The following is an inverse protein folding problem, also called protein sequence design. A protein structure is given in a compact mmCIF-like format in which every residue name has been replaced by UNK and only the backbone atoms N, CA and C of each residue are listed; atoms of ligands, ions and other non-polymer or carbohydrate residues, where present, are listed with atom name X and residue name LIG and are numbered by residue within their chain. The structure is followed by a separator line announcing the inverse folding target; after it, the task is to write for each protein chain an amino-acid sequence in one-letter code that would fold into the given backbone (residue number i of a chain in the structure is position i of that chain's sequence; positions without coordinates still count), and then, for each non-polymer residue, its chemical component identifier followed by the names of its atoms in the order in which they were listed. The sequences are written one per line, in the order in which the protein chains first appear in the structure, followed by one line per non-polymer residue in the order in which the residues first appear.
data_IF_318792856346
#
_entry.id   IF_318792856346
#
_cell.length_a   1.000
_cell.length_b   1.000
_cell.length_c   1.000
_cell.angle_alpha   90.00
_cell.angle_beta   90.00
_cell.angle_gamma   90.00
#
_symmetry.space_group_name_H-M   'P 1'
#
loop_
_entity.id
_entity.type
_entity.pdbx_description
1 polymer ?
#
# COMPACT_ATOMS: atom_id res chain seq x y z
N UNK A 1 8.80 2.26 -2.83
CA UNK A 1 8.99 2.88 -1.40
C UNK A 1 7.80 1.96 -0.58
N UNK A 2 8.66 2.58 0.57
CA UNK A 2 8.47 1.59 2.15
C UNK A 2 8.27 2.99 2.75
N UNK A 3 7.06 3.58 3.26
CA UNK A 3 6.60 3.95 4.71
C UNK A 3 5.97 3.11 6.35
N UNK A 4 6.56 3.69 7.15
CA UNK A 4 5.98 3.29 7.94
C UNK A 4 5.19 4.36 8.19
N UNK A 5 3.68 3.77 8.95
CA UNK A 5 3.02 4.27 9.33
C UNK A 5 2.94 4.61 10.86
N UNK A 6 2.01 5.85 11.74
CA UNK A 6 2.53 6.12 12.73
C UNK A 6 1.71 5.23 13.69
N UNK A 7 1.57 3.69 13.52
CA UNK A 7 1.15 2.79 14.22
C UNK A 7 2.37 1.38 14.24
N UNK A 8 3.84 2.02 14.06
CA UNK A 8 4.43 1.13 13.87
C UNK A 8 4.86 0.21 12.51
N UNK A 9 3.60 -0.29 11.25
CA UNK A 9 3.69 -1.06 10.63
C UNK A 9 3.73 -0.04 9.41
N UNK A 10 4.90 -1.09 8.17
CA UNK A 10 5.04 -1.12 7.26
C UNK A 10 3.91 -0.98 6.30
N UNK A 11 3.95 0.42 5.34
CA UNK A 11 3.54 -0.21 3.88
C UNK A 11 4.38 -0.06 2.48
N UNK A 12 3.95 -0.66 1.58
CA UNK A 12 4.73 -0.96 0.87
C UNK A 12 3.96 -0.22 -0.45
N UNK A 13 4.64 0.87 -0.88
CA UNK A 13 3.43 1.43 -2.51
C UNK A 13 4.79 1.04 -3.94
N UNK A 14 4.30 0.39 -5.15
CA UNK A 14 5.28 0.22 -6.03
C UNK A 14 4.84 -0.20 -7.48
N UNK A 15 5.53 0.10 -7.99
CA UNK A 15 5.31 0.08 -9.61
C UNK A 15 5.83 -0.89 -9.63
N UNK A 16 5.52 -2.41 -10.52
CA UNK A 16 6.41 -3.20 -11.16
C UNK A 16 6.25 -2.94 -13.05
N UNK A 17 7.05 -2.59 -13.38
CA UNK A 17 7.58 -2.33 -14.75
C UNK A 17 8.31 -4.12 -15.71
N UNK A 18 7.31 -4.65 -16.82
CA UNK A 18 7.46 -5.81 -17.43
C UNK A 18 8.65 -5.45 -18.16
N UNK A 19 9.36 -5.82 -18.67
CA UNK A 19 10.79 -6.01 -19.72
C UNK A 19 9.90 -6.18 -20.85
N UNK A 20 9.46 -5.91 -21.65
CA UNK A 20 8.84 -5.84 -23.60
C UNK A 20 7.50 -5.83 -22.98
N UNK A 21 6.92 -5.25 -22.03
CA UNK A 21 5.28 -4.92 -21.61
C UNK A 21 4.97 -3.65 -23.06
N UNK A 22 4.13 -3.71 -23.77
CA UNK A 22 3.69 -2.79 -24.76
C UNK A 22 3.18 -1.25 -24.14
N UNK A 23 3.60 -0.43 -25.28
CA UNK A 23 2.96 0.94 -24.67
C UNK A 23 1.44 0.89 -24.37
N UNK A 24 0.90 1.63 -23.88
CA UNK A 24 -0.30 1.56 -23.32
C UNK A 24 -1.31 2.01 -25.16
N UNK A 25 -0.39 2.52 -26.14
CA UNK A 25 -1.29 2.87 -27.26
C UNK A 25 -0.94 1.56 -28.23
N UNK A 26 -0.01 0.99 -27.95
CA UNK A 26 0.00 -0.39 -28.62
C UNK A 26 -0.43 -1.58 -28.28
N UNK A 27 -0.74 -1.63 -26.73
CA UNK A 27 -1.47 -2.31 -26.48
C UNK A 27 -2.95 -2.20 -26.51
N UNK A 28 -3.53 -0.88 -26.63
CA UNK A 28 -4.95 -1.12 -27.25
C UNK A 28 -5.11 -1.50 -28.86
N UNK A 29 -3.80 -1.06 -29.69
CA UNK A 29 -4.54 -1.38 -30.96
C UNK A 29 -4.04 -3.05 -31.27
N UNK A 30 -3.11 -3.45 -30.28
CA UNK A 30 -2.59 -5.07 -30.41
C UNK A 30 -4.63 -5.78 -29.95
N UNK A 31 -5.02 -5.13 -28.35
CA UNK A 31 -6.21 -5.67 -28.85
C UNK A 31 -6.96 -5.45 -29.35
N UNK A 32 -7.23 -4.57 -30.05
CA UNK A 32 -8.14 -3.94 -30.88
C UNK A 32 -7.71 -5.08 -32.30
N UNK A 33 -6.93 -5.49 -32.95
CA UNK A 33 -6.56 -6.48 -34.15
C UNK A 33 -6.72 -7.76 -33.80
N UNK A 34 -6.36 -8.35 -32.44
CA UNK A 34 -6.12 -9.61 -32.57
C UNK A 34 -7.01 -10.35 -30.85
N UNK A 35 -7.73 -11.16 -31.30
CA UNK A 35 -8.27 -11.96 -30.60
C UNK A 35 -7.76 -13.07 -29.73
N UNK A 36 -6.53 -13.59 -30.33
CA UNK A 36 -5.52 -14.21 -30.01
C UNK A 36 -4.90 -14.06 -28.85
N UNK A 37 -4.47 -12.15 -29.06
CA UNK A 37 -3.65 -11.74 -28.21
C UNK A 37 -4.92 -10.97 -26.92
N UNK A 38 -5.75 -10.84 -27.13
CA UNK A 38 -6.63 -10.57 -26.04
C UNK A 38 -6.66 -11.85 -25.33
N UNK A 39 -6.95 -13.51 -25.69
CA UNK A 39 -6.74 -14.51 -24.93
C UNK A 39 -5.62 -14.31 -23.94
N UNK A 40 -4.93 -14.54 -24.62
CA UNK A 40 -3.39 -14.18 -23.97
C UNK A 40 -3.18 -13.21 -23.05
N UNK A 41 -3.72 -11.95 -23.31
CA UNK A 41 -3.80 -11.11 -22.06
C UNK A 41 -4.70 -11.70 -20.67
N UNK A 42 -6.04 -11.76 -21.35
CA UNK A 42 -6.91 -12.27 -20.27
C UNK A 42 -6.24 -13.27 -19.22
N UNK A 43 -5.80 -14.48 -20.12
CA UNK A 43 -5.15 -15.53 -19.53
C UNK A 43 -4.17 -15.51 -18.65
N UNK A 44 -3.12 -14.25 -18.63
CA UNK A 44 -2.25 -13.34 -18.30
C UNK A 44 -2.01 -12.81 -17.09
N UNK A 45 -3.70 -12.12 -17.53
CA UNK A 45 -3.63 -11.27 -15.98
C UNK A 45 -4.54 -12.21 -14.90
N UNK A 46 -5.71 -13.54 -15.75
CA UNK A 46 -5.78 -14.14 -14.47
C UNK A 46 -5.31 -14.65 -13.52
N UNK A 47 -3.96 -15.00 -14.26
CA UNK A 47 -3.20 -16.29 -13.85
C UNK A 47 -1.64 -15.18 -12.69
N UNK A 48 -2.35 -13.61 -12.59
CA UNK A 48 -1.06 -12.77 -11.97
C UNK A 48 -1.92 -12.47 -10.94
N UNK A 49 -3.28 -11.93 -11.13
CA UNK A 49 -4.10 -11.27 -10.71
C UNK A 49 -5.72 -11.60 -10.23
N UNK A 50 -5.68 -12.10 -8.58
CA UNK A 50 -6.70 -12.89 -8.42
C UNK A 50 -7.25 -12.46 -7.43
N UNK A 51 -8.74 -12.53 -7.58
CA UNK A 51 -9.88 -12.12 -6.51
C UNK A 51 -10.74 -12.72 -6.15
N UNK A 52 -10.16 -14.26 -5.68
CA UNK A 52 -11.20 -15.24 -5.32
C UNK A 52 -10.15 -16.14 -4.48
N UNK A 53 -10.98 -16.99 -3.16
CA UNK A 53 -10.38 -18.10 -2.76
C UNK A 53 -9.95 -19.51 -3.97
N UNK A 54 -8.71 -19.70 -3.13
CA UNK A 54 -7.92 -20.88 -3.43
C UNK A 54 -8.48 -21.94 -3.98
N UNK A 55 -9.61 -22.63 -3.08
CA UNK A 55 -11.21 -23.33 -3.02
C UNK A 55 -12.22 -22.62 -3.11
N UNK A 56 -12.58 -22.95 -4.28
CA UNK A 56 -13.47 -22.03 -4.97
C UNK A 56 -14.85 -22.49 -4.31
N UNK A 57 -15.10 -23.48 -3.57
CA UNK A 57 -16.26 -23.48 -2.63
C UNK A 57 -16.28 -22.57 -1.94
N UNK A 58 -15.30 -22.00 -1.77
CA UNK A 58 -15.21 -20.89 -0.74
C UNK A 58 -15.62 -19.25 -1.66
N UNK A 59 -16.23 -19.28 -2.97
CA UNK A 59 -15.96 -18.13 -3.32
C UNK A 59 -17.46 -17.79 -3.33
N UNK A 60 -18.54 -18.38 -2.77
CA UNK A 60 -20.13 -17.90 -2.11
C UNK A 60 -19.96 -16.45 -1.72
N UNK A 61 -21.01 -15.88 -2.45
CA UNK A 61 -21.24 -15.03 -2.43
C UNK A 61 -21.07 -13.90 -0.80
N UNK A 62 -20.72 -14.26 0.07
CA UNK A 62 -20.92 -13.90 1.93
C UNK A 62 -19.92 -12.48 2.01
N UNK A 63 -21.06 -11.33 2.46
CA UNK A 63 -19.87 -10.35 3.37
C UNK A 63 -19.18 -10.50 4.23
N UNK A 64 -19.63 -11.75 5.17
CA UNK A 64 -19.74 -11.80 6.60
C UNK A 64 -18.18 -12.60 6.42
N UNK A 65 -17.46 -12.20 6.79
CA UNK A 65 -15.92 -13.02 7.18
C UNK A 65 -16.23 -13.74 8.15
N UNK A 66 -15.96 -15.33 7.60
CA UNK A 66 -15.84 -16.12 8.69
C UNK A 66 -15.13 -15.93 10.18
N UNK A 67 -15.28 -15.96 10.94
CA UNK A 67 -15.12 -15.98 12.20
C UNK A 67 -13.94 -16.76 12.49
N UNK A 68 -12.53 -16.52 13.44
CA UNK A 68 -11.94 -17.63 13.10
C UNK A 68 -12.30 -18.35 14.33
N UNK A 69 -11.77 -19.60 14.33
CA UNK A 69 -11.80 -20.72 15.72
C UNK A 69 -10.93 -20.11 16.62
N UNK A 70 -11.87 -19.83 17.98
CA UNK A 70 -10.74 -19.21 19.28
C UNK A 70 -9.73 -20.64 19.26
N UNK A 71 -8.47 -20.11 19.50
CA UNK A 71 -7.11 -20.77 20.01
C UNK A 71 -6.87 -21.34 18.52
N UNK A 72 -6.98 -20.50 18.10
CA UNK A 72 -6.66 -21.06 16.31
C UNK A 72 -5.00 -20.11 16.24
N UNK A 73 -4.07 -20.49 15.82
CA UNK A 73 -2.79 -19.47 15.58
C UNK A 73 -3.06 -18.58 14.49
N UNK A 74 -2.49 -17.01 14.61
CA UNK A 74 -2.80 -16.49 12.97
C UNK A 74 -1.96 -16.94 12.07
N UNK A 75 -2.66 -17.01 10.70
CA UNK A 75 -2.02 -17.98 9.51
C UNK A 75 -0.68 -16.78 9.15
N UNK A 76 -0.35 -15.42 9.10
CA UNK A 76 0.62 -15.24 9.46
C UNK A 76 1.97 -15.51 10.01
N UNK A 77 1.76 -15.98 11.67
CA UNK A 77 2.68 -16.10 12.32
C UNK A 77 2.99 -17.78 12.26
N UNK A 78 2.21 -18.63 11.30
CA UNK A 78 3.27 -20.23 11.41
C UNK A 78 3.84 -20.43 10.53
N UNK A 79 4.56 -21.42 10.51
CA UNK A 79 5.69 -21.78 9.57
C UNK A 79 4.94 -21.75 8.00
N UNK A 80 5.38 -21.80 6.91
CA UNK A 80 4.87 -21.68 5.52
C UNK A 80 4.69 -22.84 5.14
N UNK A 81 3.97 -24.03 4.63
CA UNK A 81 3.88 -25.08 3.58
C UNK A 81 5.86 -25.20 2.93
N UNK A 82 6.88 -26.06 2.90
CA UNK A 82 7.69 -26.00 2.74
C UNK A 82 8.15 -27.00 1.31
N UNK A 83 9.08 -26.59 0.31
CA UNK A 83 8.85 -27.64 -0.89
C UNK A 83 10.02 -28.85 -0.51
N UNK A 84 9.95 -30.04 -0.56
CA UNK A 84 10.64 -31.23 -0.83
C UNK A 84 10.28 -31.33 0.73
N UNK A 85 9.22 -31.23 1.13
CA UNK A 85 8.55 -32.27 2.73
C UNK A 85 7.51 -32.92 2.47
N UNK A 86 6.74 -32.85 1.54
CA UNK A 86 5.65 -33.45 1.32
C UNK A 86 5.64 -33.29 -0.32
N UNK A 87 4.54 -34.69 -1.24
CA UNK A 87 4.66 -34.79 -2.63
C UNK A 87 4.08 -33.61 -2.80
N UNK A 88 4.27 -33.31 -4.25
CA UNK A 88 3.76 -32.45 -4.62
C UNK A 88 2.11 -32.38 -4.63
N UNK A 89 1.59 -33.07 -4.67
CA UNK A 89 -0.03 -32.78 -4.44
C UNK A 89 -0.42 -32.28 -3.30
N UNK A 90 0.31 -33.10 -2.08
CA UNK A 90 -0.38 -32.66 -0.90
C UNK A 90 0.68 -31.20 -0.44
N UNK A 91 1.85 -30.86 -0.85
CA UNK A 91 2.62 -29.38 -0.83
C UNK A 91 0.72 -28.41 -1.88
N UNK A 92 0.87 -28.51 -2.52
CA UNK A 92 -0.44 -27.76 -3.32
C UNK A 92 -1.48 -28.05 -2.83
N UNK A 93 -1.74 -28.53 -1.81
CA UNK A 93 -3.51 -29.05 -0.87
C UNK A 93 -2.57 -27.76 0.32
N UNK A 94 -1.96 -27.89 0.65
CA UNK A 94 -1.12 -27.06 2.30
C UNK A 94 -0.78 -25.72 1.49
N UNK A 95 -0.57 -25.34 0.62
CA UNK A 95 -0.32 -24.08 -0.10
C UNK A 95 -1.52 -23.28 -0.44
N UNK A 96 -2.60 -23.79 -0.92
CA UNK A 96 -4.08 -23.42 -1.37
C UNK A 96 -4.60 -23.17 0.16
N UNK A 97 -4.72 -23.58 1.13
CA UNK A 97 -5.29 -24.14 2.27
C UNK A 97 -4.55 -22.76 3.42
N UNK A 98 -3.50 -22.81 3.03
CA UNK A 98 -2.50 -21.67 3.81
C UNK A 98 -2.74 -20.45 3.47
N UNK A 99 -2.88 -19.61 1.81
CA UNK A 99 -2.85 -18.86 1.39
C UNK A 99 -4.41 -18.70 1.56
N UNK A 100 -5.82 -19.46 1.27
CA UNK A 100 -6.61 -19.52 1.49
C UNK A 100 -7.31 -18.31 3.09
N UNK A 101 -6.35 -19.14 4.14
CA UNK A 101 -6.15 -18.92 5.81
C UNK A 101 -5.52 -17.40 5.76
N UNK A 102 -4.59 -17.05 4.69
CA UNK A 102 -4.06 -15.72 4.54
C UNK A 102 -5.02 -14.80 4.35
N UNK A 103 -5.74 -14.83 3.10
CA UNK A 103 -6.39 -14.09 2.19
C UNK A 103 -8.35 -13.69 3.45
N UNK A 104 -8.30 -14.66 4.44
CA UNK A 104 -9.30 -14.31 5.31
C UNK A 104 -9.00 -13.23 6.19
N UNK A 105 -7.66 -12.99 7.01
CA UNK A 105 -7.16 -12.62 7.72
C UNK A 105 -6.55 -11.04 7.11
N UNK A 106 -5.99 -11.01 5.53
CA UNK A 106 -5.70 -9.94 5.34
C UNK A 106 -6.14 -9.34 4.01
N UNK A 107 -6.89 -9.81 3.47
CA UNK A 107 -7.38 -9.19 1.93
C UNK A 107 -8.82 -9.55 1.65
N UNK A 108 -9.26 -9.96 3.06
CA UNK A 108 -10.94 -9.42 3.50
C UNK A 108 -11.39 -8.07 3.53
N UNK A 109 -12.11 -7.99 2.46
CA UNK A 109 -12.41 -6.63 2.65
C UNK A 109 -13.49 -6.35 3.41
N UNK A 110 -13.61 -5.56 4.49
CA UNK A 110 -14.49 -4.82 5.66
C UNK A 110 -14.70 -3.65 5.76
N UNK A 111 -15.98 -3.51 5.47
CA UNK A 111 -16.10 -1.86 5.45
C UNK A 111 -15.51 -0.78 6.48
N UNK A 112 -15.07 -0.09 6.44
CA UNK A 112 -14.66 0.82 7.64
C UNK A 112 -14.95 2.44 7.31
N UNK A 113 -14.36 3.00 8.06
CA UNK A 113 -14.18 4.57 8.46
C UNK A 113 -13.68 5.04 6.80
N UNK A 114 -12.34 4.81 6.15
CA UNK A 114 -11.37 4.90 5.47
C UNK A 114 -12.30 4.65 4.17
N UNK A 115 -13.59 4.23 4.15
CA UNK A 115 -14.43 3.56 2.73
C UNK A 115 -14.97 4.70 2.37
N UNK A 116 -15.41 5.17 3.20
CA UNK A 116 -16.16 6.75 3.14
C UNK A 116 -15.40 7.82 3.05
N UNK A 117 -13.96 7.84 3.52
CA UNK A 117 -13.16 9.14 3.38
C UNK A 117 -13.85 10.42 2.59
N UNK A 118 -13.93 9.75 1.17
CA UNK A 118 -14.39 10.89 0.28
C UNK A 118 -15.84 11.21 -0.07
N UNK A 119 -16.89 10.89 0.57
CA UNK A 119 -17.83 10.94 0.69
C UNK A 119 -18.41 11.97 1.20
N UNK A 120 -19.34 13.00 0.84
CA UNK A 120 -19.88 14.42 1.31
C UNK A 120 -21.08 14.22 1.92
N UNK A 121 -21.10 14.83 2.82
CA UNK A 121 -21.94 14.81 4.14
C UNK A 121 -23.39 14.56 3.58
N UNK A 122 -24.38 13.51 3.64
CA UNK A 122 -25.60 13.12 3.12
C UNK A 122 -25.20 12.18 2.22
N UNK A 123 -24.11 11.86 1.65
CA UNK A 123 -23.63 10.62 0.56
C UNK A 123 -23.74 9.30 1.18
N UNK A 124 -24.63 8.20 0.68
CA UNK A 124 -25.03 6.79 1.41
C UNK A 124 -24.02 6.23 1.55
N UNK A 125 -23.32 5.40 2.64
CA UNK A 125 -22.31 4.79 3.17
C UNK A 125 -22.75 3.47 2.61
N UNK A 126 -23.09 3.07 1.46
CA UNK A 126 -23.08 2.13 0.51
C UNK A 126 -22.11 0.86 0.14
N UNK A 127 -21.92 -0.02 -0.58
CA UNK A 127 -21.08 -0.79 -1.18
C UNK A 127 -21.07 0.08 -2.36
N UNK A 128 -22.20 0.83 -3.33
CA UNK A 128 -21.76 1.32 -4.40
C UNK A 128 -20.97 2.63 -4.29
N UNK A 129 -20.85 2.76 -2.76
CA UNK A 129 -19.85 4.21 -2.87
C UNK A 129 -18.38 3.89 -2.10
N UNK A 130 -18.51 2.15 -1.87
CA UNK A 130 -17.15 1.89 -1.26
C UNK A 130 -15.61 3.27 -2.43
N UNK A 131 -14.86 3.73 -1.39
CA UNK A 131 -13.89 3.97 -2.15
C UNK A 131 -12.60 3.19 -2.57
N UNK A 132 -12.51 2.14 -2.01
CA UNK A 132 -12.65 0.57 -2.85
C UNK A 132 -12.22 0.02 -4.18
N UNK A 133 -14.05 0.43 -3.99
CA UNK A 133 -14.83 -0.52 -5.29
C UNK A 133 -15.23 -1.64 -4.95
N UNK A 134 -15.27 -2.17 -3.66
CA UNK A 134 -16.09 -3.02 -3.16
C UNK A 134 -17.47 -2.91 -3.35
N UNK A 135 -17.87 -3.60 -4.37
CA UNK A 135 -19.47 -2.84 -4.83
C UNK A 135 -20.20 -4.53 -3.95
N UNK A 136 -19.47 -5.33 -4.03
CA UNK A 136 -20.56 -6.69 -3.76
C UNK A 136 -20.62 -7.62 -5.01
N UNK A 137 -20.17 -6.81 -6.24
CA UNK A 137 -20.48 -7.47 -7.73
C UNK A 137 -19.14 -8.67 -7.90
N UNK A 138 -19.84 -9.34 -8.75
CA UNK A 138 -18.79 -10.40 -9.01
C UNK A 138 -18.25 -10.12 -10.67
N UNK A 139 -17.48 -11.07 -10.62
CA UNK A 139 -17.31 -11.04 -12.86
C UNK A 139 -16.52 -12.48 -12.71
N UNK A 140 -17.35 -13.25 -13.22
CA UNK A 140 -16.72 -14.95 -14.17
C UNK A 140 -15.62 -14.58 -14.34
N UNK A 141 -15.49 -14.26 -15.67
CA UNK A 141 -14.41 -14.08 -16.63
C UNK A 141 -13.83 -12.68 -16.81
N UNK A 142 -12.66 -12.33 -16.75
CA UNK A 142 -11.91 -10.67 -17.15
C UNK A 142 -12.34 -10.57 -18.76
N UNK A 143 -12.88 -9.35 -18.39
CA UNK A 143 -14.07 -8.97 -20.01
C UNK A 143 -12.99 -7.43 -20.46
N UNK A 144 -12.87 -7.58 -21.85
CA UNK A 144 -12.35 -6.09 -22.34
C UNK A 144 -13.50 -5.50 -23.42
N UNK A 145 -13.39 -4.08 -22.84
CA UNK A 145 -14.91 -3.47 -23.56
C UNK A 145 -14.05 -3.14 -24.71
N UNK A 146 -15.66 -3.19 -26.04
CA UNK A 146 -15.25 -3.24 -27.24
C UNK A 146 -14.97 -1.75 -27.89
N UNK A 147 -15.22 -0.87 -27.37
CA UNK A 147 -15.03 0.85 -27.37
C UNK A 147 -13.76 1.58 -27.21
N UNK A 148 -13.95 0.99 -25.37
CA UNK A 148 -12.52 1.48 -24.90
C UNK A 148 -11.59 0.76 -24.95
N UNK A 149 -11.54 -0.77 -24.69
CA UNK A 149 -10.40 -1.88 -24.44
C UNK A 149 -10.09 -1.33 -23.15
N UNK A 150 -11.09 -0.87 -22.11
CA UNK A 150 -10.82 -1.33 -20.55
C UNK A 150 -11.04 -2.61 -20.33
N UNK A 151 -9.97 -2.78 -19.65
CA UNK A 151 -10.27 -4.25 -18.64
C UNK A 151 -10.81 -4.41 -17.74
N UNK A 152 -11.87 -4.90 -17.71
CA UNK A 152 -12.61 -5.35 -16.12
C UNK A 152 -12.30 -6.91 -15.88
N UNK A 153 -11.21 -7.05 -14.79
CA UNK A 153 -10.97 -8.42 -13.78
C UNK A 153 -11.83 -8.94 -13.57
N UNK A 154 -11.32 -10.74 -13.62
CA UNK A 154 -12.64 -11.53 -12.96
C UNK A 154 -12.16 -11.46 -11.26
N UNK A 155 -13.52 -11.49 -10.83
CA UNK A 155 -13.79 -11.39 -9.55
C UNK A 155 -14.21 -12.21 -8.81
N UNK A 156 -14.31 -13.86 -8.85
CA UNK A 156 -15.29 -14.68 -8.14
C UNK A 156 -15.55 -14.36 -6.86
N UNK A 157 -14.93 -13.70 -6.25
CA UNK A 157 -15.23 -13.63 -4.98
C UNK A 157 -15.40 -12.03 -4.57
N UNK A 158 -16.36 -11.87 -4.24
CA UNK A 158 -16.78 -10.12 -4.17
C UNK A 158 -15.59 -9.16 -3.11
N UNK A 159 -15.67 -10.14 -2.18
CA UNK A 159 -15.22 -8.95 -0.97
C UNK A 159 -13.59 -9.42 -1.15
N UNK A 160 -13.03 -10.27 -1.84
CA UNK A 160 -11.35 -10.69 -1.88
C UNK A 160 -10.24 -9.44 -2.68
N UNK A 161 -9.56 -8.56 -1.98
CA UNK A 161 -8.99 -7.70 -2.65
C UNK A 161 -7.66 -8.27 -3.26
N UNK A 162 -7.77 -7.60 -4.43
CA UNK A 162 -7.03 -8.08 -5.31
C UNK A 162 -5.33 -8.64 -5.53
N UNK A 163 -5.04 -10.02 -5.58
CA UNK A 163 -3.90 -10.15 -5.32
C UNK A 163 -2.78 -11.06 -5.73
N UNK A 164 -1.76 -11.25 -5.26
CA UNK A 164 -0.88 -12.37 -6.21
C UNK A 164 -1.04 -13.35 -5.36
N UNK A 165 -0.98 -14.53 -5.13
CA UNK A 165 -0.92 -15.94 -4.55
C UNK A 165 0.18 -15.88 -3.91
N UNK A 166 1.21 -16.32 -4.61
CA UNK A 166 2.94 -16.06 -4.51
C UNK A 166 3.07 -15.03 -3.56
N UNK A 167 2.85 -14.03 -4.02
CA UNK A 167 3.15 -12.91 -2.67
C UNK A 167 2.30 -12.74 -1.82
N UNK A 168 1.34 -13.23 -2.03
CA UNK A 168 0.70 -13.35 -0.17
C UNK A 168 1.16 -14.40 0.51
N UNK A 169 1.79 -15.49 0.34
CA UNK A 169 2.05 -16.85 0.46
C UNK A 169 3.82 -15.94 0.91
N UNK A 170 4.25 -15.13 0.47
CA UNK A 170 5.93 -14.88 0.68
C UNK A 170 5.72 -13.99 2.22
N UNK A 171 4.69 -12.74 1.73
CA UNK A 171 4.66 -11.24 2.37
C UNK A 171 3.62 -11.54 3.36
N UNK A 172 2.70 -12.05 3.61
CA UNK A 172 1.65 -12.26 4.73
C UNK A 172 1.15 -11.28 5.02
N UNK A 173 0.72 -10.63 4.16
CA UNK A 173 0.27 -9.33 3.82
C UNK A 173 -0.54 -8.65 3.69
N UNK A 174 -1.71 -7.83 4.09
CA UNK A 174 -3.11 -6.99 3.31
C UNK A 174 -2.04 -6.81 1.78
N UNK A 175 -2.47 -6.83 0.11
CA UNK A 175 -2.27 -6.35 -0.83
C UNK A 175 -3.78 -5.55 -1.68
N UNK A 176 -3.04 -5.31 -2.60
CA UNK A 176 -4.20 -4.69 -3.58
C UNK A 176 -3.25 -4.18 -4.79
N UNK A 177 -3.29 -5.64 -5.88
CA UNK A 177 -2.77 -5.16 -6.52
C UNK A 177 -3.43 -4.80 -7.73
N UNK A 178 -3.70 -4.10 -8.98
CA UNK A 178 -3.79 -3.12 -9.96
C UNK A 178 -2.84 -3.55 -11.69
N UNK A 179 -3.52 -3.28 -12.86
CA UNK A 179 -2.86 -3.69 -14.10
C UNK A 179 -2.93 -2.53 -14.60
N UNK A 180 -2.35 -1.79 -14.92
CA UNK A 180 -2.17 -0.56 -14.99
C UNK A 180 -1.91 -0.20 -17.00
N UNK A 181 -3.12 -0.21 -17.12
CA UNK A 181 -3.16 -0.53 -18.55
C UNK A 181 -3.02 0.72 -20.29
N UNK A 182 -3.48 1.90 -19.03
CA UNK A 182 -3.69 3.10 -20.39
C UNK A 182 -3.11 4.27 -19.45
N UNK A 183 -2.55 5.08 -19.94
CA UNK A 183 -1.67 6.71 -20.02
C UNK A 183 -2.34 7.32 -18.69
N UNK A 184 -3.54 7.35 -18.59
CA UNK A 184 -4.62 7.86 -17.79
C UNK A 184 -4.34 7.25 -16.42
N UNK A 185 -4.61 5.72 -16.00
CA UNK A 185 -4.13 4.83 -15.17
C UNK A 185 -2.88 5.19 -14.66
N UNK A 186 -1.71 5.51 -15.87
CA UNK A 186 -0.36 5.43 -15.34
C UNK A 186 -0.06 6.99 -14.76
N UNK A 187 -0.85 7.63 -15.24
CA UNK A 187 -0.91 9.05 -14.40
C UNK A 187 -1.63 9.29 -13.11
N UNK A 188 -2.51 8.52 -12.57
CA UNK A 188 -3.15 8.21 -12.01
C UNK A 188 -2.74 7.74 -10.58
N UNK A 189 -1.99 6.85 -11.03
CA UNK A 189 -1.07 6.31 -10.33
C UNK A 189 0.11 6.92 -9.69
N UNK A 190 1.06 7.69 -10.92
CA UNK A 190 1.82 8.13 -10.36
C UNK A 190 1.55 9.56 -9.18
N UNK A 191 0.64 10.02 -9.48
CA UNK A 191 -0.15 11.14 -8.57
C UNK A 191 -0.12 10.84 -7.29
N UNK A 192 -1.07 8.97 -7.24
CA UNK A 192 -1.00 8.96 -5.83
C UNK A 192 0.13 8.17 -5.17
N UNK A 193 1.37 7.86 -6.02
CA UNK A 193 2.64 7.62 -5.28
C UNK A 193 3.11 8.60 -4.65
N UNK A 194 3.26 9.66 -5.68
CA UNK A 194 3.51 11.22 -5.21
C UNK A 194 2.85 11.82 -3.77
N UNK A 195 1.94 11.36 -3.68
CA UNK A 195 1.59 11.92 -2.44
C UNK A 195 1.71 11.29 -1.21
N UNK A 196 1.68 9.88 -1.06
CA UNK A 196 3.00 9.34 -0.45
C UNK A 196 4.28 9.29 -0.17
N UNK A 197 5.06 9.82 -1.45
CA UNK A 197 6.29 9.83 -1.31
C UNK A 197 6.41 11.39 -0.47
N UNK A 198 5.76 12.22 -0.97
CA UNK A 198 6.09 13.91 -0.22
C UNK A 198 5.20 14.04 0.91
N UNK A 199 4.34 13.29 1.32
CA UNK A 199 3.71 12.48 2.77
C UNK A 199 4.45 13.00 3.91
N UNK A 200 4.28 14.12 4.67
CA UNK A 200 5.50 14.76 5.71
C UNK A 200 5.09 13.40 7.12
N UNK A 201 6.90 13.18 7.20
CA UNK A 201 7.07 12.68 8.57
C UNK A 201 5.97 12.62 9.81
N UNK A 202 6.10 13.96 9.84
CA UNK A 202 5.73 14.66 11.09
C UNK A 202 4.25 15.52 10.77
N UNK A 203 3.27 15.05 11.42
CA UNK A 203 1.67 16.17 10.92
C UNK A 203 1.96 17.02 11.68
N UNK A 204 1.19 18.45 10.58
CA UNK A 204 2.30 20.08 11.49
C UNK A 204 0.99 19.84 12.89
N UNK A 205 -0.09 19.51 12.65
CA UNK A 205 -0.55 19.62 14.42
C UNK A 205 0.42 18.67 15.60
N UNK A 206 0.57 17.89 15.07
CA UNK A 206 2.28 17.15 16.09
C UNK A 206 3.37 17.87 16.46
N UNK A 207 3.81 18.85 15.12
CA UNK A 207 5.07 19.81 15.14
C UNK A 207 4.59 21.01 16.15
N UNK A 208 3.36 21.46 15.66
CA UNK A 208 3.21 22.37 16.83
C UNK A 208 2.56 22.36 18.05
N UNK A 209 2.63 21.57 18.21
CA UNK A 209 1.81 20.67 19.66
C UNK A 209 3.71 20.36 20.42
N UNK A 210 4.41 20.13 19.65
CA UNK A 210 5.70 19.89 19.89
C UNK A 210 6.70 21.37 20.51
N UNK A 211 6.55 22.09 19.97
CA UNK A 211 6.88 23.74 19.44
C UNK A 211 6.32 24.61 21.00
N UNK A 212 4.43 24.32 21.03
CA UNK A 212 4.17 25.32 22.17
C UNK A 212 4.92 24.69 23.78
N UNK A 213 4.90 23.35 23.66
CA UNK A 213 5.50 22.68 24.49
C UNK A 213 6.93 22.77 24.80
N UNK A 214 7.52 22.69 23.80
CA UNK A 214 9.17 23.57 23.94
C UNK A 214 9.18 24.98 24.39
N UNK A 215 8.38 26.16 24.46
CA UNK A 215 8.12 27.16 24.26
C UNK A 215 7.62 27.29 25.88
N UNK A 216 6.76 26.46 26.33
CA UNK A 216 6.58 26.62 27.61
C UNK A 216 7.47 26.22 28.16
N UNK A 217 8.61 25.39 28.15
CA UNK A 217 9.42 24.74 28.96
C UNK A 217 10.44 25.81 29.54
N UNK A 218 10.85 26.42 27.85
CA UNK A 218 12.02 27.59 27.95
C UNK A 218 11.62 29.03 28.51
N UNK A 219 10.04 29.04 28.71
CA UNK A 219 9.48 30.36 29.37
C UNK A 219 9.90 29.50 30.72
N UNK A 220 9.52 28.74 31.34
CA UNK A 220 9.69 27.87 32.60
C UNK A 220 10.95 27.98 33.10
N UNK A 221 12.25 28.07 32.12
CA UNK A 221 13.30 27.86 32.10
C UNK A 221 14.34 28.83 32.01
N UNK A 222 13.65 29.93 31.85
CA UNK A 222 14.25 31.32 31.24
C UNK A 222 13.18 32.29 31.11
N UNK A 223 12.34 32.76 32.47
CA UNK A 223 11.27 34.07 32.54
C UNK A 223 11.46 35.35 32.35
N UNK A 224 13.12 35.33 32.24
CA UNK A 224 13.28 36.81 31.89
C UNK A 224 13.84 37.44 30.42
N UNK A 225 13.53 36.37 29.84
CA UNK A 225 14.36 36.05 28.30
C UNK A 225 13.30 37.43 27.23
N UNK A 226 12.46 37.50 27.53
CA UNK A 226 11.29 38.51 27.19
C UNK A 226 11.45 39.89 27.94
N UNK A 227 12.33 40.05 28.85
CA UNK A 227 12.48 41.63 29.63
C UNK A 227 13.65 42.21 29.11
N UNK A 228 15.05 41.33 28.60
CA UNK A 228 16.29 41.85 28.04
C UNK A 228 16.36 41.71 26.22
N UNK A 229 16.26 42.94 25.79
CA UNK A 229 16.32 43.65 24.48
C UNK A 229 17.60 42.68 23.73
N UNK A 230 18.58 42.08 24.60
CA UNK A 230 19.95 41.06 24.31
C UNK A 230 19.67 39.53 25.02
N UNK A 231 18.81 38.81 24.33
CA UNK A 231 18.63 37.53 24.69
C UNK A 231 20.01 37.13 24.28
N UNK A 232 20.38 36.26 24.95
CA UNK A 232 21.95 35.41 24.64
C UNK A 232 21.78 34.35 23.30
N UNK A 233 22.85 34.23 22.78
CA UNK A 233 22.79 33.28 21.97
C UNK A 233 22.27 31.96 22.24
N UNK A 234 22.60 32.09 23.62
CA UNK A 234 22.66 30.21 24.19
C UNK A 234 21.30 30.03 24.81
N UNK A 235 20.39 30.88 24.85
CA UNK A 235 18.85 30.88 24.90
C UNK A 235 18.05 30.68 23.80
N UNK A 236 18.75 31.20 22.57
CA UNK A 236 17.76 30.41 21.31
C UNK A 236 18.15 29.26 20.82
N UNK A 237 19.23 29.26 21.30
CA UNK A 237 19.99 27.62 20.33
C UNK A 237 19.70 26.83 21.54
N UNK A 238 19.31 26.78 23.12
CA UNK A 238 18.61 25.74 23.97
C UNK A 238 17.10 25.84 23.37
N UNK A 239 16.23 26.82 23.61
CA UNK A 239 14.93 26.78 22.34
C UNK A 239 15.04 25.64 21.41
N UNK A 240 15.83 26.12 20.37
CA UNK A 240 15.44 25.30 19.26
C UNK A 240 15.66 24.19 19.68
N UNK A 241 17.07 23.44 20.62
CA UNK A 241 17.34 22.34 20.94
C UNK A 241 16.06 21.68 21.09
N UNK A 242 15.56 22.31 22.52
CA UNK A 242 14.50 21.99 22.96
C UNK A 242 13.12 21.62 21.95
N UNK A 243 12.52 22.42 21.17
CA UNK A 243 12.07 22.04 20.09
C UNK A 243 12.30 20.97 19.31
N UNK A 244 13.24 20.73 18.06
CA UNK A 244 14.23 20.04 17.66
C UNK A 244 13.79 18.19 18.89
N UNK A 245 14.68 18.46 19.69
CA UNK A 245 14.76 17.25 21.00
C UNK A 245 12.86 16.70 21.24
N UNK A 246 12.32 17.24 21.18
CA UNK A 246 10.63 17.40 21.20
C UNK A 246 9.88 16.93 20.44
N UNK A 247 10.54 17.34 19.29
CA UNK A 247 10.30 16.78 17.69
C UNK A 247 10.09 15.68 17.14
N UNK A 248 11.41 15.28 17.67
CA UNK A 248 12.27 14.35 17.74
C UNK A 248 11.91 13.00 18.65
N UNK A 249 11.71 13.32 19.82
CA UNK A 249 10.77 12.55 20.72
C UNK A 249 9.37 11.89 20.46
N UNK A 250 9.12 12.83 19.49
CA UNK A 250 7.49 12.44 18.89
C UNK A 250 7.51 11.69 17.89
N UNK A 251 8.84 11.61 17.49
CA UNK A 251 8.89 10.87 15.79
C UNK A 251 8.78 9.28 15.99
N UNK A 252 8.18 8.12 15.98
CA UNK A 252 7.73 6.96 15.81
C UNK A 252 9.12 6.64 15.17
N UNK A 253 10.01 5.39 14.94
CA UNK A 253 10.60 4.81 14.35
C UNK A 253 9.91 3.37 14.46
N UNK A 254 9.67 3.10 12.92
CA UNK A 254 8.64 1.39 13.42
C UNK A 254 10.04 0.04 13.59
N UNK A 255 9.69 -0.79 14.03
CA UNK A 255 10.55 -1.97 14.80
C UNK A 255 11.31 -2.30 13.17
N UNK A 256 11.07 -2.77 12.13
CA UNK A 256 12.22 -2.93 10.84
C UNK A 256 12.64 -1.78 10.47
N UNK A 257 12.48 -0.20 10.37
CA UNK A 257 13.35 0.32 10.30
C UNK A 257 14.55 0.25 10.94
N UNK A 258 14.36 0.32 12.27
CA UNK A 258 15.49 -0.03 13.36
C UNK A 258 16.55 -1.20 13.10
N UNK A 259 15.65 -2.63 13.42
CA UNK A 259 16.08 -3.51 12.54
C UNK A 259 17.09 -3.33 11.44
N UNK A 260 16.28 -2.65 10.44
CA UNK A 260 17.34 -2.52 9.00
C UNK A 260 19.09 -1.71 9.73
N UNK A 261 18.80 -0.80 10.33
CA UNK A 261 20.02 -0.27 10.78
C UNK A 261 20.89 -1.30 11.28
N UNK A 262 20.01 -1.99 12.74
CA UNK A 262 20.94 -2.71 13.01
C UNK A 262 21.36 -3.37 12.65
N UNK A 263 21.15 -4.32 11.40
CA UNK A 263 21.40 -5.55 10.82
C UNK A 263 22.82 -4.95 9.73
N UNK A 264 22.59 -3.70 9.35
CA UNK A 264 23.35 -2.75 8.32
C UNK A 264 22.97 -2.47 6.97
N UNK A 265 21.77 -2.77 7.02
CA UNK A 265 21.00 -2.69 5.71
C UNK A 265 20.22 -1.15 5.30
N UNK A 266 20.74 -0.39 6.58
CA UNK A 266 20.80 1.18 6.06
C UNK A 266 18.85 1.71 6.20
N UNK A 267 18.59 2.61 5.30
CA UNK A 267 17.47 3.11 5.35
C UNK A 267 16.62 3.10 3.65
N UNK A 268 17.69 2.51 2.78
CA UNK A 268 16.80 2.31 1.26
C UNK A 268 17.51 1.02 0.98
N UNK A 269 17.02 0.56 -0.05
CA UNK A 269 17.20 -0.73 -0.69
C UNK A 269 17.45 -0.40 -2.43
N UNK A 270 18.71 -0.57 -2.65
CA UNK A 270 18.80 -0.06 -4.60
C UNK A 270 19.20 -1.52 -5.40
N UNK A 271 18.64 -1.77 -6.24
CA UNK A 271 19.74 -2.32 -7.30
C UNK A 271 20.22 -1.70 -8.22
N UNK A 272 21.02 -0.44 -8.51
CA UNK A 272 21.13 0.52 -9.04
C UNK A 272 21.57 1.84 -8.66
N UNK A 273 22.30 2.18 -9.32
CA UNK A 273 22.60 3.66 -8.66
C UNK A 273 22.27 4.75 -9.33
N UNK A 274 22.03 6.01 -9.32
CA UNK A 274 21.26 6.82 -9.52
C UNK A 274 21.68 8.29 -9.36
N UNK A 275 21.59 8.80 -10.73
CA UNK A 275 22.19 10.08 -10.76
C UNK A 275 21.96 11.55 -10.75
N UNK A 276 22.40 12.35 -10.28
CA UNK A 276 21.67 13.41 -9.58
C UNK A 276 20.94 14.30 -10.98
N UNK A 277 19.84 15.04 -10.89
CA UNK A 277 18.98 15.21 -11.94
C UNK A 277 18.50 16.88 -11.42
N UNK A 278 19.05 17.57 -11.69
CA UNK A 278 19.36 19.05 -11.47
C UNK A 278 18.29 19.69 -12.20
N UNK A 279 16.85 19.72 -11.21
CA UNK A 279 15.35 20.16 -11.91
C UNK A 279 15.47 21.91 -12.17
N UNK A 280 16.44 22.41 -12.13
CA UNK A 280 16.30 23.74 -13.18
C UNK A 280 16.61 23.45 -14.92
N UNK A 281 17.59 22.95 -14.80
CA UNK A 281 18.01 22.47 -16.27
C UNK A 281 17.10 21.87 -17.14
N UNK A 282 16.01 20.70 -16.30
CA UNK A 282 14.94 20.37 -16.83
C UNK A 282 13.73 21.10 -16.90
N UNK A 283 13.59 21.94 -16.28
CA UNK A 283 12.69 23.30 -16.55
C UNK A 283 12.89 24.22 -17.51
N UNK A 284 13.45 23.99 -18.48
CA UNK A 284 13.98 24.87 -19.71
C UNK A 284 13.51 23.73 -20.93
N UNK A 285 12.95 22.83 -20.89
CA UNK A 285 12.31 21.68 -21.91
C UNK A 285 11.10 21.51 -21.57
N UNK A 286 10.34 22.13 -20.80
CA UNK A 286 8.70 21.45 -20.65
C UNK A 286 8.40 23.15 -21.11
#
# INVERSE_FOLDING_TARGET
MVEAQGKGTLHAHGLIWLHGHLSPQTLRDRLAESESFRSKMVSWLENTIRCEMMDRSQNTPTATLPKRVPDEPHPGTIPSPRIGVSDAISFQREYNAFVDGLLREYNWHIHQTACWKYLRRGDPKSNQNCRMGMTGETLLETSIDPNTFAISLRRQHPWIANYNDLVMFLLKCNMDIKFVGSGEAAKAFLHYVTDYITKPPLPVHVGLAALAHAIDITNTKHPDVFKSSIAAPKTYTSAITTAVNSMMGYQEISHPQVMSYLVGGGDHYTSDDFEILWWGTVLRFI
#
